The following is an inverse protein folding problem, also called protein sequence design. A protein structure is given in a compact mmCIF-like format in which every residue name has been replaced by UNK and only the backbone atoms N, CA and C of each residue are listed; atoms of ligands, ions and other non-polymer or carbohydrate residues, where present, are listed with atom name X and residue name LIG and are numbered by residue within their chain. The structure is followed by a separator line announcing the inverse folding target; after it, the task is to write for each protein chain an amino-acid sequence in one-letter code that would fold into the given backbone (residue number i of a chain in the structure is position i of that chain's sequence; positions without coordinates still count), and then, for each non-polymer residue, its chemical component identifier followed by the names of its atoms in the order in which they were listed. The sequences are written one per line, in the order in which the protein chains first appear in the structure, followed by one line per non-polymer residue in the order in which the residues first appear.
data_IF_990454550583
#
_entry.id   IF_990454550583
#
_cell.length_a   1.000
_cell.length_b   1.000
_cell.length_c   1.000
_cell.angle_alpha   90.00
_cell.angle_beta   90.00
_cell.angle_gamma   90.00
#
_symmetry.space_group_name_H-M   'P 1'
#
loop_
_entity.id
_entity.type
_entity.pdbx_description
1 polymer ?
#
# COMPACT_ATOMS: atom_id res chain seq x y z
N UNK A 1 -8.76 -107.39 4.77
CA UNK A 1 -7.44 -106.87 3.99
C UNK A 1 -7.93 -105.09 4.81
N UNK A 2 -7.40 -104.71 5.58
CA UNK A 2 -7.54 -103.14 6.17
C UNK A 2 -8.28 -102.64 6.25
N UNK A 3 -9.46 -102.25 7.06
CA UNK A 3 -9.52 -101.49 8.42
C UNK A 3 -8.94 -100.41 8.45
N UNK A 4 -10.50 -99.04 8.95
CA UNK A 4 -10.04 -97.80 9.57
C UNK A 4 -9.61 -96.99 8.33
N UNK A 5 -10.19 -95.43 8.67
CA UNK A 5 -10.29 -94.49 9.82
C UNK A 5 -11.72 -93.16 9.46
N UNK A 6 -11.96 -93.23 10.39
CA UNK A 6 -12.88 -92.11 10.94
C UNK A 6 -14.03 -91.40 10.09
N UNK A 7 -15.18 -91.22 11.01
CA UNK A 7 -16.47 -89.98 11.11
C UNK A 7 -15.55 -88.85 11.77
N UNK A 8 -15.61 -87.34 11.65
CA UNK A 8 -16.11 -86.50 12.36
C UNK A 8 -17.25 -85.39 11.51
N UNK A 9 -17.89 -84.95 11.76
CA UNK A 9 -18.60 -83.59 11.44
C UNK A 9 -17.66 -82.57 12.31
N UNK A 10 -18.08 -81.05 11.69
CA UNK A 10 -17.66 -79.99 12.64
C UNK A 10 -18.35 -79.03 11.73
N UNK A 11 -19.39 -78.63 13.05
CA UNK A 11 -20.20 -77.56 12.72
C UNK A 11 -19.24 -76.32 13.27
N UNK A 12 -19.17 -74.97 12.51
CA UNK A 12 -18.76 -73.86 12.96
C UNK A 12 -17.99 -73.38 11.68
N UNK A 13 -18.79 -72.42 10.87
CA UNK A 13 -18.21 -71.05 10.24
C UNK A 13 -19.24 -70.34 9.59
N UNK A 14 -20.41 -70.18 10.46
CA UNK A 14 -21.68 -69.41 10.55
C UNK A 14 -21.52 -68.00 10.59
N UNK A 15 -20.11 -67.47 11.18
CA UNK A 15 -19.68 -66.29 11.65
C UNK A 15 -18.19 -66.24 11.80
N UNK A 16 -18.16 -65.46 10.83
CA UNK A 16 -16.77 -64.91 10.98
C UNK A 16 -16.24 -63.69 9.48
N UNK A 17 -17.26 -63.96 8.62
CA UNK A 17 -17.02 -63.11 7.56
C UNK A 17 -17.75 -61.76 7.59
N UNK A 18 -18.79 -61.70 8.87
CA UNK A 18 -19.24 -60.16 8.81
C UNK A 18 -18.80 -59.37 10.06
N UNK A 19 -17.48 -59.66 10.65
CA UNK A 19 -16.79 -58.76 11.64
C UNK A 19 -15.68 -57.74 10.92
N UNK A 20 -15.25 -57.91 9.69
CA UNK A 20 -14.00 -57.48 9.43
C UNK A 20 -14.21 -56.04 8.20
N UNK A 21 -15.35 -56.01 7.85
CA UNK A 21 -16.21 -55.09 6.74
C UNK A 21 -16.36 -53.67 7.75
N UNK A 22 -16.82 -53.42 9.23
CA UNK A 22 -17.20 -52.68 9.94
C UNK A 22 -16.08 -51.96 10.16
N UNK A 23 -15.15 -52.38 10.85
CA UNK A 23 -13.80 -51.30 11.34
C UNK A 23 -13.00 -51.25 10.34
N UNK A 24 -12.95 -51.59 9.26
CA UNK A 24 -12.20 -50.82 7.93
C UNK A 24 -13.07 -49.72 7.58
N UNK A 25 -14.23 -49.89 6.67
CA UNK A 25 -15.37 -48.66 6.52
C UNK A 25 -15.45 -47.65 7.51
N UNK A 26 -15.33 -47.75 9.02
CA UNK A 26 -15.88 -47.15 9.68
C UNK A 26 -13.94 -45.76 9.83
N UNK A 27 -12.61 -46.47 9.52
CA UNK A 27 -11.18 -45.92 9.37
C UNK A 27 -11.47 -44.77 8.14
N UNK A 28 -11.49 -45.68 6.91
CA UNK A 28 -11.71 -44.32 6.19
C UNK A 28 -13.06 -43.27 6.03
N UNK A 29 -13.82 -43.63 6.60
CA UNK A 29 -14.71 -42.48 7.26
C UNK A 29 -14.44 -41.61 7.91
N UNK A 30 -13.44 -42.14 9.45
CA UNK A 30 -13.04 -41.10 10.49
C UNK A 30 -11.83 -40.57 9.25
N UNK A 31 -10.65 -41.44 8.85
CA UNK A 31 -9.58 -40.77 8.61
C UNK A 31 -9.97 -39.78 7.22
N UNK A 32 -11.54 -39.92 6.43
CA UNK A 32 -11.49 -38.95 5.58
C UNK A 32 -12.66 -37.89 5.81
N UNK A 33 -12.63 -37.53 7.43
CA UNK A 33 -12.77 -36.18 7.74
C UNK A 33 -12.33 -35.37 8.63
N UNK A 34 -10.86 -35.63 8.76
CA UNK A 34 -10.14 -35.24 9.51
C UNK A 34 -8.71 -34.10 8.18
N UNK A 35 -9.38 -34.15 7.38
CA UNK A 35 -8.34 -33.24 6.04
C UNK A 35 -9.74 -32.71 5.13
N UNK A 36 -9.71 -31.61 5.07
CA UNK A 36 -9.47 -30.21 4.95
C UNK A 36 -10.22 -29.51 5.15
N UNK A 37 -9.67 -28.53 6.59
CA UNK A 37 -10.06 -27.08 6.81
C UNK A 37 -8.64 -26.21 7.15
N UNK A 38 -7.38 -27.16 6.23
CA UNK A 38 -6.58 -25.94 5.69
C UNK A 38 -7.00 -24.61 5.37
N UNK A 39 -6.99 -23.21 5.91
CA UNK A 39 -7.32 -22.42 5.22
C UNK A 39 -6.41 -22.39 3.82
N UNK A 40 -6.62 -22.02 2.53
CA UNK A 40 -5.82 -22.00 1.37
C UNK A 40 -5.28 -20.80 1.40
N UNK A 41 -4.48 -20.89 2.49
CA UNK A 41 -2.77 -20.49 1.77
C UNK A 41 -2.39 -21.27 0.28
N UNK A 42 -3.35 -20.74 -0.98
CA UNK A 42 -2.82 -21.25 -1.84
C UNK A 42 -1.83 -21.38 -1.98
N UNK A 43 -0.90 -22.87 -2.39
CA UNK A 43 0.33 -22.83 -3.04
C UNK A 43 0.44 -21.80 -3.82
N UNK A 44 1.06 -20.96 -3.57
CA UNK A 44 2.09 -19.87 -4.65
C UNK A 44 2.53 -20.52 -5.83
N UNK A 45 2.41 -20.26 -7.32
CA UNK A 45 2.82 -21.02 -8.19
C UNK A 45 4.44 -20.62 -8.66
N UNK A 46 5.23 -21.10 -9.12
CA UNK A 46 6.21 -20.82 -9.28
C UNK A 46 7.09 -19.85 -10.17
N UNK A 47 7.71 -18.73 -10.20
CA UNK A 47 7.45 -17.53 -10.84
C UNK A 47 8.08 -17.93 -12.35
N UNK A 48 8.74 -19.01 -12.64
CA UNK A 48 8.69 -19.28 -14.19
C UNK A 48 7.49 -19.99 -14.68
N UNK A 49 6.40 -20.98 -13.88
CA UNK A 49 5.02 -20.92 -14.31
C UNK A 49 4.58 -19.87 -14.49
N UNK A 50 4.22 -18.72 -13.53
CA UNK A 50 3.45 -17.46 -13.56
C UNK A 50 4.37 -16.81 -14.85
N UNK A 51 5.15 -16.32 -15.11
CA UNK A 51 5.51 -15.79 -16.71
C UNK A 51 5.03 -17.01 -17.87
N UNK A 52 5.68 -18.13 -17.61
CA UNK A 52 4.75 -19.00 -18.79
C UNK A 52 3.04 -18.61 -19.00
N UNK A 53 1.92 -18.06 -18.31
CA UNK A 53 0.79 -17.88 -18.25
C UNK A 53 0.64 -16.61 -18.54
N UNK A 54 1.50 -15.85 -18.30
CA UNK A 54 1.34 -14.32 -18.68
C UNK A 54 1.75 -14.33 -20.16
N UNK A 55 2.56 -15.17 -20.61
CA UNK A 55 3.32 -15.17 -21.98
C UNK A 55 2.33 -15.95 -22.80
N UNK A 56 1.13 -16.40 -22.60
CA UNK A 56 -0.15 -17.23 -23.34
C UNK A 56 -1.01 -16.26 -23.03
N UNK A 57 -1.08 -15.27 -22.77
CA UNK A 57 -2.30 -13.82 -22.74
C UNK A 57 -1.46 -13.07 -23.76
N UNK A 58 -1.58 -12.70 -24.44
CA UNK A 58 -1.09 -11.41 -25.74
C UNK A 58 -1.10 -10.17 -24.52
N UNK A 59 -1.91 -9.99 -24.28
CA UNK A 59 -1.95 -8.46 -23.14
C UNK A 59 -1.07 -8.40 -22.49
N UNK A 60 -0.96 -9.39 -21.46
CA UNK A 60 0.29 -10.18 -20.28
C UNK A 60 1.74 -9.80 -20.99
N UNK A 61 1.86 -10.80 -22.24
CA UNK A 61 3.23 -10.97 -22.69
C UNK A 61 3.28 -9.05 -23.11
N UNK A 62 2.88 -8.94 -23.96
CA UNK A 62 3.08 -7.13 -23.73
C UNK A 62 3.58 -6.32 -23.55
N UNK A 63 2.73 -6.51 -21.61
CA UNK A 63 2.91 -5.72 -20.96
C UNK A 63 3.69 -6.18 -20.07
N UNK A 64 4.60 -7.44 -19.95
CA UNK A 64 5.73 -7.87 -19.44
C UNK A 64 6.71 -7.48 -19.85
N UNK A 65 6.75 -7.43 -21.73
CA UNK A 65 8.10 -6.67 -22.56
C UNK A 65 8.58 -5.70 -22.15
N UNK A 66 7.31 -4.57 -21.79
CA UNK A 66 6.95 -3.22 -21.85
C UNK A 66 8.22 -2.77 -20.43
N UNK A 67 7.36 -4.09 -19.25
CA UNK A 67 8.30 -3.79 -17.92
C UNK A 67 9.76 -4.20 -17.87
N UNK A 68 10.13 -5.07 -18.28
CA UNK A 68 11.33 -5.66 -18.24
C UNK A 68 12.40 -5.06 -19.35
N UNK A 69 11.87 -3.87 -20.08
CA UNK A 69 12.60 -3.14 -20.83
C UNK A 69 12.77 -1.79 -19.99
N UNK A 70 11.37 -1.06 -19.20
CA UNK A 70 11.49 -0.10 -18.55
C UNK A 70 12.14 -0.09 -17.23
N UNK A 71 12.25 -1.30 -16.74
CA UNK A 71 12.60 -1.40 -15.18
C UNK A 71 14.12 -1.78 -15.56
N UNK A 72 15.04 -2.27 -16.59
CA UNK A 72 16.14 -2.56 -16.89
C UNK A 72 17.25 -2.08 -15.95
N UNK A 73 17.36 -0.71 -16.07
CA UNK A 73 18.37 -0.14 -15.15
C UNK A 73 18.01 0.53 -13.63
N UNK A 74 16.56 -0.57 -12.99
CA UNK A 74 16.69 -0.99 -11.65
C UNK A 74 16.82 -1.88 -11.31
N UNK A 75 16.37 -3.03 -12.43
CA UNK A 75 17.08 -4.41 -12.25
C UNK A 75 18.23 -4.81 -12.62
N UNK A 76 19.14 -4.26 -13.50
CA UNK A 76 20.70 -4.33 -13.47
C UNK A 76 21.50 -3.68 -12.15
N UNK A 77 20.52 -2.96 -11.52
CA UNK A 77 21.46 -1.95 -10.14
C UNK A 77 22.61 -0.63 -10.44
N UNK A 78 22.00 -0.35 -11.89
CA UNK A 78 22.21 0.85 -12.30
C UNK A 78 21.63 1.93 -11.59
N UNK A 79 20.35 1.84 -11.29
CA UNK A 79 19.43 3.07 -10.56
C UNK A 79 18.83 2.66 -9.81
N UNK A 80 18.94 3.15 -8.44
CA UNK A 80 18.50 2.98 -7.13
C UNK A 80 17.07 3.70 -6.86
N UNK A 81 16.64 5.14 -8.13
CA UNK A 81 15.12 5.00 -7.53
C UNK A 81 14.50 4.90 -9.32
N UNK A 82 13.27 4.66 -8.94
CA UNK A 82 12.36 4.24 -9.73
C UNK A 82 11.79 5.00 -10.79
N UNK A 83 12.14 5.28 -12.13
CA UNK A 83 12.02 5.64 -13.31
C UNK A 83 10.54 5.87 -13.54
N UNK A 84 9.55 6.88 -13.93
CA UNK A 84 8.34 6.80 -14.06
C UNK A 84 7.46 5.87 -14.81
N UNK A 85 8.42 5.63 -16.37
CA UNK A 85 8.15 4.40 -17.22
C UNK A 85 8.05 2.98 -16.34
N UNK A 86 8.82 2.72 -15.47
CA UNK A 86 9.05 1.62 -14.92
C UNK A 86 7.96 1.60 -14.18
N UNK A 87 7.39 2.38 -13.23
CA UNK A 87 6.38 1.96 -12.37
C UNK A 87 5.16 2.44 -13.59
N UNK A 88 4.55 2.90 -14.02
CA UNK A 88 3.64 2.44 -15.40
C UNK A 88 3.41 1.65 -16.01
N UNK A 89 4.58 0.81 -16.01
CA UNK A 89 4.82 -0.38 -17.01
C UNK A 89 4.30 -1.65 -15.80
N UNK A 90 4.89 -1.50 -14.86
CA UNK A 90 4.11 -2.42 -13.69
C UNK A 90 2.71 -2.06 -13.31
N UNK A 91 2.05 -0.98 -13.31
CA UNK A 91 0.86 -0.57 -13.20
C UNK A 91 -0.05 -1.62 -13.91
N UNK A 92 0.14 -1.43 -15.41
CA UNK A 92 -0.30 -2.22 -16.67
C UNK A 92 -0.30 -3.28 -16.75
N UNK A 93 1.38 -3.96 -15.92
CA UNK A 93 1.56 -5.30 -16.32
C UNK A 93 0.27 -5.81 -14.99
N UNK A 94 -0.27 -5.28 -13.87
CA UNK A 94 -0.43 -5.42 -12.71
C UNK A 94 -2.11 -6.12 -13.42
N UNK A 95 -2.59 -4.89 -14.02
CA UNK A 95 -4.03 -4.46 -15.01
C UNK A 95 -4.30 -5.97 -15.53
N UNK A 96 -3.35 -6.89 -16.12
CA UNK A 96 -3.58 -7.86 -17.09
C UNK A 96 -4.50 -9.15 -16.03
N UNK A 97 -4.61 -10.39 -16.82
CA UNK A 97 -5.45 -11.29 -15.88
C UNK A 97 -4.34 -11.88 -15.19
N UNK A 98 -3.09 -12.80 -16.00
CA UNK A 98 -2.04 -13.00 -15.58
C UNK A 98 -1.54 -12.09 -14.86
N UNK A 99 -0.83 -11.13 -14.56
CA UNK A 99 0.00 -10.06 -14.65
C UNK A 99 0.26 -9.99 -13.25
N UNK A 100 -0.92 -10.22 -12.12
CA UNK A 100 -0.58 -10.07 -10.50
C UNK A 100 0.35 -11.09 -9.96
N UNK A 101 -0.01 -12.71 -10.84
CA UNK A 101 0.87 -13.34 -10.74
C UNK A 101 2.13 -13.34 -10.51
N UNK A 102 3.00 -13.08 -11.05
CA UNK A 102 4.60 -12.51 -11.14
C UNK A 102 4.91 -11.80 -9.98
N UNK A 103 3.87 -11.13 -9.55
CA UNK A 103 4.26 -10.92 -8.24
C UNK A 103 4.06 -11.54 -6.90
N UNK A 104 3.28 -12.23 -7.09
CA UNK A 104 3.00 -13.43 -5.72
C UNK A 104 3.27 -14.69 -6.18
N UNK A 105 4.02 -15.16 -7.23
CA UNK A 105 4.90 -16.38 -7.13
C UNK A 105 6.25 -16.51 -6.03
N UNK A 106 6.36 -17.68 -6.40
CA UNK A 106 8.02 -18.38 -5.59
C UNK A 106 8.67 -18.40 -6.26
N UNK A 107 10.03 -18.03 -5.74
CA UNK A 107 11.48 -18.03 -6.61
C UNK A 107 11.34 -19.74 -6.64
N UNK A 108 11.41 -20.26 -5.48
CA UNK A 108 12.59 -21.54 -5.34
C UNK A 108 13.31 -21.12 -4.67
N UNK A 109 14.03 -21.98 -5.15
CA UNK A 109 16.12 -21.78 -5.46
C UNK A 109 16.73 -20.40 -6.30
N UNK A 110 15.64 -20.15 -7.13
CA UNK A 110 16.22 -19.55 -7.77
C UNK A 110 16.40 -17.88 -7.76
N UNK A 111 17.95 -17.46 -6.96
CA UNK A 111 18.61 -16.18 -7.05
C UNK A 111 18.13 -15.04 -8.10
N UNK A 112 18.25 -15.22 -8.77
CA UNK A 112 18.47 -14.28 -9.89
C UNK A 112 16.97 -13.90 -9.77
N UNK A 113 15.79 -14.48 -9.47
CA UNK A 113 14.33 -14.02 -9.47
C UNK A 113 14.35 -13.57 -8.26
N UNK A 114 14.78 -14.05 -6.80
CA UNK A 114 14.64 -13.14 -5.56
C UNK A 114 15.26 -12.03 -6.03
N UNK A 115 16.14 -11.47 -6.37
CA UNK A 115 17.23 -10.28 -6.62
C UNK A 115 16.15 -9.24 -7.48
N UNK A 116 15.62 -9.84 -8.17
CA UNK A 116 14.98 -9.03 -9.47
C UNK A 116 13.82 -8.92 -8.63
N UNK A 117 12.79 -9.76 -8.26
CA UNK A 117 11.45 -9.56 -7.15
C UNK A 117 12.00 -8.53 -5.63
N UNK A 118 13.51 -8.34 -5.43
CA UNK A 118 13.78 -7.42 -4.07
C UNK A 118 14.13 -5.72 -4.67
N UNK A 119 14.50 -6.22 -6.30
CA UNK A 119 15.39 -4.94 -6.97
C UNK A 119 13.91 -4.12 -7.33
N UNK A 120 12.91 -4.92 -7.55
CA UNK A 120 11.51 -3.74 -8.01
C UNK A 120 10.52 -3.77 -6.84
N UNK A 121 10.58 -4.56 -5.88
CA UNK A 121 9.77 -4.03 -4.96
C UNK A 121 9.35 -2.89 -4.43
N UNK A 122 10.31 -2.02 -4.57
CA UNK A 122 10.31 -0.24 -4.19
C UNK A 122 9.36 0.36 -5.60
N UNK A 123 9.68 -0.58 -6.69
CA UNK A 123 8.54 0.07 -7.86
C UNK A 123 7.19 -0.35 -7.86
N UNK A 124 7.33 -1.48 -7.25
CA UNK A 124 5.49 -1.64 -7.17
C UNK A 124 4.16 -0.74 -6.60
N UNK A 125 3.75 -0.41 -7.52
CA UNK A 125 2.35 0.53 -6.19
C UNK A 125 2.01 0.04 -5.58
N UNK A 126 2.15 -0.17 -4.17
CA UNK A 126 1.22 -1.05 -3.06
C UNK A 126 -0.15 -0.75 -3.35
N UNK A 127 -0.54 -1.67 -4.20
CA UNK A 127 -2.10 -1.42 -4.61
C UNK A 127 -2.51 -2.99 -4.18
N UNK A 128 -1.69 -3.96 -3.28
CA UNK A 128 -2.45 -5.08 -2.75
C UNK A 128 -2.95 -4.67 -1.25
N UNK A 129 -4.23 -4.16 -1.90
CA UNK A 129 -4.99 -4.29 -0.45
C UNK A 129 -5.16 -3.01 0.35
N UNK A 130 -3.53 -2.34 0.76
CA UNK A 130 -3.69 -1.18 1.27
C UNK A 130 -4.11 0.67 0.93
N UNK A 131 -5.32 1.18 0.79
CA UNK A 131 -5.93 2.06 0.57
C UNK A 131 -5.01 3.15 0.94
N UNK A 132 -5.01 4.23 -0.26
CA UNK A 132 -3.93 5.21 -0.52
C UNK A 132 -4.74 6.15 0.50
N UNK A 133 -4.16 7.60 0.94
CA UNK A 133 -4.22 8.58 2.08
C UNK A 133 -5.35 9.34 0.83
N UNK A 134 -5.08 9.17 -0.46
CA UNK A 134 -5.64 10.14 -1.67
C UNK A 134 -7.32 9.76 -1.50
N UNK A 135 -7.30 8.83 -1.72
CA UNK A 135 -8.68 7.65 -1.31
C UNK A 135 -9.58 7.83 -0.10
N UNK A 136 -8.47 7.34 0.78
CA UNK A 136 -9.59 7.82 2.37
C UNK A 136 -9.31 8.85 2.28
N UNK A 137 -9.23 10.01 2.26
CA UNK A 137 -9.45 11.73 1.71
C UNK A 137 -10.83 11.60 1.36
N UNK A 138 -10.73 11.38 0.10
CA UNK A 138 -11.87 11.50 -1.16
C UNK A 138 -12.95 10.50 -0.58
N UNK A 139 -12.73 9.58 0.33
CA UNK A 139 -13.70 9.20 1.27
C UNK A 139 -14.82 9.96 2.28
N UNK A 140 -13.58 10.51 3.23
CA UNK A 140 -14.34 11.18 4.15
C UNK A 140 -14.37 12.52 3.78
N UNK A 141 -14.10 13.12 2.37
CA UNK A 141 -15.23 14.43 2.64
C UNK A 141 -16.61 14.04 1.23
N UNK A 142 -16.71 13.14 1.21
CA UNK A 142 -17.83 12.12 1.06
C UNK A 142 -18.57 12.24 1.94
N UNK A 143 -18.27 11.94 3.45
CA UNK A 143 -18.83 11.68 4.42
C UNK A 143 -19.28 13.29 5.02
N UNK A 144 -20.66 13.35 5.69
CA UNK A 144 -20.51 14.48 5.53
C UNK A 144 -20.25 14.81 7.23
N UNK A 145 -20.42 14.37 8.58
CA UNK A 145 -19.39 13.47 9.46
C UNK A 145 -18.41 14.02 9.56
N UNK A 146 -17.55 12.96 8.98
CA UNK A 146 -16.02 12.80 8.64
C UNK A 146 -15.33 14.37 8.25
N UNK A 147 -16.14 14.84 6.82
CA UNK A 147 -15.74 16.32 7.00
C UNK A 147 -15.60 17.45 6.84
N UNK A 148 -16.60 17.25 8.26
CA UNK A 148 -16.38 18.58 9.42
C UNK A 148 -15.46 18.10 10.26
N UNK A 149 -15.50 16.52 10.94
CA UNK A 149 -14.31 16.25 11.29
C UNK A 149 -12.74 16.53 11.18
N UNK A 150 -12.65 16.46 10.02
CA UNK A 150 -11.71 17.10 8.99
C UNK A 150 -11.18 18.34 9.08
N UNK A 151 -12.02 18.77 9.26
CA UNK A 151 -12.22 20.27 9.32
C UNK A 151 -11.79 21.07 10.85
N UNK A 152 -12.54 20.41 11.63
CA UNK A 152 -11.50 20.20 12.92
C UNK A 152 -10.49 20.39 13.14
N UNK A 153 -10.00 18.45 12.26
CA UNK A 153 -8.47 18.50 12.57
C UNK A 153 -7.92 19.63 11.87
N UNK A 154 -7.91 19.99 10.85
CA UNK A 154 -7.31 21.04 9.95
C UNK A 154 -7.45 22.89 10.96
N UNK A 155 -7.77 22.93 11.73
CA UNK A 155 -8.09 23.96 12.90
C UNK A 155 -6.92 23.96 13.69
N UNK A 156 -7.40 22.50 14.64
CA UNK A 156 -6.76 22.45 16.01
C UNK A 156 -5.44 21.73 15.83
N UNK A 157 -4.91 21.19 14.93
CA UNK A 157 -3.95 20.54 14.76
C UNK A 157 -2.86 21.29 14.00
N UNK A 158 -2.59 22.70 14.03
CA UNK A 158 -1.69 23.21 13.08
C UNK A 158 -0.66 23.07 13.51
N UNK A 159 -0.23 22.72 14.46
CA UNK A 159 1.09 23.03 16.00
C UNK A 159 1.31 21.78 15.74
N UNK A 160 0.84 20.93 15.28
CA UNK A 160 0.92 19.58 15.13
C UNK A 160 1.81 19.36 13.88
N UNK A 161 1.39 19.82 12.58
CA UNK A 161 1.43 19.67 11.28
C UNK A 161 2.88 20.13 11.09
N UNK A 162 3.29 22.03 11.94
CA UNK A 162 4.31 22.28 12.00
C UNK A 162 5.48 21.03 12.88
N UNK A 163 4.84 19.99 13.16
CA UNK A 163 6.07 19.93 14.22
C UNK A 163 6.64 20.17 15.60
N UNK A 164 5.95 20.98 16.01
CA UNK A 164 5.62 21.84 17.24
C UNK A 164 5.71 21.19 18.62
N UNK A 165 4.23 20.72 18.78
CA UNK A 165 3.78 20.14 19.41
C UNK A 165 2.24 19.48 19.25
N UNK A 166 1.58 18.69 20.29
CA UNK A 166 0.62 17.81 20.08
C UNK A 166 -0.03 18.69 21.45
N UNK A 167 -1.24 19.64 20.88
CA UNK A 167 -1.89 20.08 21.83
C UNK A 167 -3.00 19.40 22.29
N UNK A 168 -3.79 19.17 23.90
CA UNK A 168 -4.71 18.50 24.07
C UNK A 168 -6.26 18.54 23.11
N UNK A 169 -6.22 20.01 22.79
CA UNK A 169 -7.17 19.95 21.80
C UNK A 169 -7.07 19.45 20.64
N UNK A 170 -5.98 19.62 19.89
CA UNK A 170 -6.04 18.42 18.99
C UNK A 170 -6.21 16.81 19.02
N UNK A 171 -5.45 16.33 20.40
CA UNK A 171 -5.41 15.21 20.94
C UNK A 171 -6.65 14.69 21.11
N UNK A 172 -8.08 15.88 21.42
CA UNK A 172 -9.38 15.64 21.44
C UNK A 172 -9.94 15.19 19.90
N UNK A 173 -9.75 16.01 18.92
CA UNK A 173 -10.07 15.89 17.46
C UNK A 173 -9.18 14.68 16.74
N UNK A 174 -8.47 14.22 17.18
CA UNK A 174 -7.45 13.26 16.66
C UNK A 174 -8.53 11.68 17.39
N UNK A 175 -9.00 11.61 18.57
CA UNK A 175 -9.49 10.71 18.90
C UNK A 175 -10.76 10.50 18.70
N UNK A 176 -11.63 11.56 18.71
CA UNK A 176 -12.88 11.56 17.33
C UNK A 176 -12.64 11.07 16.24
N UNK A 177 -11.86 11.61 15.57
CA UNK A 177 -11.60 11.31 13.97
C UNK A 177 -11.59 9.73 14.34
N UNK A 178 -10.35 9.11 15.08
CA UNK A 178 -10.37 7.65 15.01
C UNK A 178 -11.57 6.65 15.20
N UNK A 179 -12.74 7.11 15.85
CA UNK A 179 -14.29 6.42 16.38
C UNK A 179 -14.85 6.69 14.98
N UNK A 180 -14.54 7.61 14.02
CA UNK A 180 -15.54 7.70 12.72
C UNK A 180 -14.38 6.60 12.02
N UNK A 181 -15.69 5.25 11.25
CA UNK A 181 -15.03 4.63 10.54
C UNK A 181 -14.15 4.67 9.06
N UNK A 182 -14.87 6.11 8.48
CA UNK A 182 -14.23 6.50 7.51
C UNK A 182 -12.85 7.52 7.76
N UNK A 183 -13.02 8.09 8.64
CA UNK A 183 -11.64 9.08 9.41
C UNK A 183 -10.24 7.93 9.85
N UNK A 184 -10.89 6.81 10.16
CA UNK A 184 -10.03 5.60 11.13
C UNK A 184 -9.21 5.33 9.88
N UNK A 185 -9.80 5.49 8.61
CA UNK A 185 -9.54 5.24 7.23
C UNK A 185 -8.08 5.71 6.67
N UNK A 186 -7.98 7.24 7.14
CA UNK A 186 -6.66 8.17 6.98
C UNK A 186 -5.62 8.20 7.88
N UNK A 187 -5.83 7.04 9.62
CA UNK A 187 -4.68 6.67 10.28
C UNK A 187 -3.67 5.71 9.28
N UNK A 188 -5.19 4.79 9.06
CA UNK A 188 -4.22 3.48 8.36
C UNK A 188 -3.93 3.62 6.66
N UNK A 189 -4.13 4.64 6.07
CA UNK A 189 -3.48 4.61 4.90
C UNK A 189 -1.80 4.58 4.62
N UNK A 190 -1.92 4.28 3.46
CA UNK A 190 -0.18 4.51 2.84
C UNK A 190 -0.03 6.41 2.08
N UNK A 191 0.75 7.01 2.42
CA UNK A 191 0.51 8.35 2.10
C UNK A 191 1.25 8.00 0.22
N UNK A 192 0.11 8.74 -0.75
CA UNK A 192 0.39 8.65 -1.84
C UNK A 192 0.35 10.35 -2.81
N UNK A 193 -0.12 10.30 -3.84
CA UNK A 193 -0.29 11.34 -4.83
C UNK A 193 0.98 12.58 -4.40
N UNK A 194 0.51 13.74 -4.76
CA UNK A 194 1.57 14.86 -4.82
C UNK A 194 1.73 15.54 -3.39
N UNK A 195 0.47 14.82 -2.29
CA UNK A 195 1.03 15.68 -1.37
C UNK A 195 1.61 14.70 -0.16
N UNK A 196 1.85 13.25 -0.60
CA UNK A 196 3.11 12.86 -0.33
C UNK A 196 4.03 12.96 0.65
N UNK A 197 4.91 13.67 0.45
CA UNK A 197 5.34 14.44 1.39
C UNK A 197 5.12 15.00 3.08
N UNK A 198 4.36 15.77 2.34
CA UNK A 198 3.04 16.82 3.79
C UNK A 198 2.27 15.71 4.52
N UNK A 199 2.16 14.65 3.69
CA UNK A 199 1.40 13.41 4.32
C UNK A 199 2.13 12.67 5.43
N UNK A 200 3.13 12.43 4.49
CA UNK A 200 4.30 11.84 5.58
C UNK A 200 4.84 12.39 6.78
N UNK A 201 5.42 14.00 6.17
CA UNK A 201 5.21 14.83 8.06
C UNK A 201 4.44 14.80 8.59
N UNK A 202 3.44 14.70 8.49
CA UNK A 202 1.87 14.65 9.19
C UNK A 202 1.78 13.45 9.88
N UNK A 203 2.13 12.55 9.33
CA UNK A 203 2.00 11.19 9.84
C UNK A 203 2.93 11.05 10.90
N UNK A 204 4.54 10.99 10.73
CA UNK A 204 5.23 11.03 11.89
C UNK A 204 5.32 11.82 13.02
N UNK A 205 4.77 13.51 12.91
CA UNK A 205 5.04 13.90 13.81
C UNK A 205 3.47 13.92 14.62
N UNK A 206 2.52 13.07 14.49
CA UNK A 206 1.39 12.50 15.07
C UNK A 206 2.28 11.56 15.82
N UNK A 207 2.30 10.14 15.18
CA UNK A 207 3.10 9.10 15.97
C UNK A 207 4.07 9.82 17.30
N UNK A 208 5.15 10.56 16.72
CA UNK A 208 6.52 11.30 17.65
C UNK A 208 5.76 11.76 18.83
N UNK A 209 4.36 13.06 18.39
CA UNK A 209 4.10 14.08 19.58
C UNK A 209 3.08 13.97 20.19
N UNK A 210 1.92 12.76 19.59
CA UNK A 210 0.79 12.21 20.36
C UNK A 210 0.80 10.93 20.94
N UNK A 211 1.66 9.69 20.34
CA UNK A 211 1.71 8.76 20.53
C UNK A 211 3.21 8.26 21.60
N UNK A 212 4.38 8.98 21.02
CA UNK A 212 5.47 8.50 21.41
C UNK A 212 5.87 9.41 23.09
N UNK A 213 5.35 8.99 23.47
CA UNK A 213 5.63 8.68 25.11
C UNK A 213 4.99 8.18 26.03
N UNK A 214 4.67 6.78 26.78
CA UNK A 214 4.39 6.74 27.92
C UNK A 214 5.65 7.15 29.21
N UNK A 215 5.12 8.06 29.79
CA UNK A 215 5.66 9.04 31.03
C UNK A 215 6.63 9.85 31.24
N UNK A 216 7.03 11.17 31.14
CA UNK A 216 7.37 12.13 31.95
C UNK A 216 6.09 12.83 32.21
N UNK A 217 5.67 12.67 33.63
CA UNK A 217 5.33 13.23 34.52
C UNK A 217 6.42 14.28 35.06
N UNK A 218 6.64 15.64 34.73
CA UNK A 218 7.22 16.04 35.90
C UNK A 218 7.00 17.77 35.68
N UNK A 219 6.58 18.19 36.82
CA UNK A 219 5.32 19.26 36.66
C UNK A 219 6.44 20.52 36.58
N UNK A 220 5.57 21.55 35.61
CA UNK A 220 6.45 22.52 35.98
C UNK A 220 5.02 23.14 36.36
N UNK A 221 5.30 24.32 37.35
CA UNK A 221 4.64 24.85 38.40
C UNK A 221 3.47 26.10 37.63
N UNK A 222 2.02 25.51 38.56
CA UNK A 222 1.41 26.76 38.66
C UNK A 222 1.85 27.95 37.89
N UNK A 223 1.54 28.55 37.32
CA UNK A 223 1.60 29.92 36.77
C UNK A 223 0.69 30.50 36.40
N UNK A 224 -0.50 31.00 37.02
CA UNK A 224 -1.33 31.47 36.64
C UNK A 224 -1.06 33.05 36.12
N UNK A 225 -0.92 33.91 35.06
CA UNK A 225 -0.83 34.51 34.25
C UNK A 225 -1.46 34.53 32.77
N UNK A 226 -2.35 35.01 32.59
CA UNK A 226 -3.30 36.30 32.70
C UNK A 226 -3.42 36.50 31.02
N UNK A 227 -4.50 37.12 30.45
CA UNK A 227 -4.90 37.76 29.08
C UNK A 227 -4.25 37.87 28.10
N UNK A 228 -4.10 37.70 27.14
CA UNK A 228 -3.45 38.40 25.96
C UNK A 228 -5.10 38.14 24.80
N UNK A 229 -5.53 38.93 24.99
CA UNK A 229 -6.54 39.80 23.79
C UNK A 229 -5.25 40.46 23.16
N UNK A 230 -6.00 40.58 21.50
CA UNK A 230 -5.61 41.04 20.70
C UNK A 230 -3.95 41.41 19.89
N UNK A 231 -4.45 40.90 18.81
CA UNK A 231 -3.43 41.43 18.07
C UNK A 231 -4.28 41.92 16.59
N UNK A 232 -4.27 43.07 16.59
CA UNK A 232 -5.35 43.70 15.79
C UNK A 232 -5.75 43.45 14.34
N UNK A 233 -6.59 43.78 13.50
CA UNK A 233 -6.98 44.06 12.22
C UNK A 233 -5.94 44.81 11.11
N UNK A 234 -5.27 43.90 10.40
CA UNK A 234 -4.33 45.39 9.38
C UNK A 234 -5.22 45.27 8.23
N UNK A 235 -6.25 46.47 8.22
CA UNK A 235 -7.36 46.96 7.57
C UNK A 235 -6.34 47.93 6.12
N UNK A 236 -5.83 46.94 5.39
CA UNK A 236 -5.39 47.57 4.10
C UNK A 236 -5.88 48.48 3.23
N UNK A 237 -6.15 49.61 3.31
CA UNK A 237 -7.05 50.62 2.96
C UNK A 237 -6.73 50.81 1.70
N UNK A 238 -7.69 50.66 0.88
CA UNK A 238 -7.36 50.95 -1.19
C UNK A 238 -7.56 51.77 -1.63
N UNK A 239 -7.02 52.95 -1.38
CA UNK A 239 -6.84 54.15 -2.03
C UNK A 239 -6.78 53.88 -3.39
N UNK A 240 -7.69 54.37 -4.03
CA UNK A 240 -7.84 54.47 -6.00
C UNK A 240 -7.28 55.96 -6.25
N UNK A 241 -5.73 55.32 -6.95
CA UNK A 241 -5.27 56.66 -8.16
C UNK A 241 -5.21 55.80 -9.39
N UNK A 242 -6.46 56.85 -10.29
CA UNK A 242 -6.05 56.44 -11.75
C UNK A 242 -5.20 57.17 -12.10
N UNK A 243 -4.58 56.68 -13.17
CA UNK A 243 -4.16 56.80 -14.62
C UNK A 243 -3.30 58.06 -14.69
N UNK A 244 -2.20 58.23 -15.21
CA UNK A 244 -1.61 59.15 -15.83
C UNK A 244 -0.17 57.96 -17.08
N UNK A 245 -0.41 58.16 -17.81
CA UNK A 245 0.26 57.31 -19.09
C UNK A 245 1.74 57.90 -19.33
N UNK A 246 2.30 56.89 -19.84
CA UNK A 246 3.27 57.10 -20.98
C UNK A 246 4.20 56.09 -20.80
N UNK A 247 4.50 55.46 -22.37
CA UNK A 247 5.57 54.39 -23.24
C UNK A 247 6.69 54.66 -22.72
N UNK A 248 7.33 53.45 -22.43
CA UNK A 248 8.55 52.89 -23.45
C UNK A 248 9.00 51.66 -23.13
N UNK A 249 9.22 51.07 -24.32
CA UNK A 249 10.17 49.95 -25.03
C UNK A 249 9.64 48.40 -24.22
N UNK A 250 9.25 47.70 -25.45
CA UNK A 250 9.31 46.55 -26.17
C UNK A 250 10.69 46.16 -26.54
N UNK A 251 11.44 45.94 -25.25
CA UNK A 251 12.79 44.97 -25.56
C UNK A 251 13.67 44.54 -24.92
N UNK A 252 13.03 43.22 -25.20
CA UNK A 252 13.30 41.67 -24.54
C UNK A 252 12.92 40.08 -25.44
N UNK A 253 12.57 40.22 -26.62
CA UNK A 253 12.29 39.47 -27.59
C UNK A 253 13.29 39.05 -28.34
N UNK A 254 14.19 39.62 -28.73
CA UNK A 254 15.34 39.64 -29.45
C UNK A 254 17.01 38.94 -29.05
N UNK A 255 17.12 37.86 -27.41
CA UNK A 255 18.05 37.85 -27.10
C UNK A 255 18.41 36.58 -27.18
N UNK A 256 17.32 35.97 -27.96
CA UNK A 256 17.19 33.97 -28.06
C UNK A 256 17.40 34.12 -29.36
N UNK A 257 17.49 34.80 -30.45
CA UNK A 257 18.00 34.24 -31.74
C UNK A 257 19.22 34.29 -32.21
N UNK A 258 19.77 35.03 -31.21
CA UNK A 258 21.42 35.23 -31.29
C UNK A 258 22.07 33.87 -31.02
N UNK A 259 21.73 33.27 -30.59
CA UNK A 259 22.61 31.91 -29.91
C UNK A 259 22.45 30.83 -30.79
N UNK A 260 21.60 31.10 -31.57
CA UNK A 260 21.66 29.81 -32.52
C UNK A 260 22.34 29.59 -33.90
N UNK A 261 22.43 30.90 -34.48
CA UNK A 261 23.44 31.27 -35.06
C UNK A 261 25.10 31.25 -34.93
N UNK A 262 25.52 31.39 -33.99
CA UNK A 262 26.95 31.03 -33.79
C UNK A 262 27.38 29.81 -33.20
N UNK A 263 26.40 28.68 -33.12
CA UNK A 263 26.67 27.38 -33.29
C UNK A 263 26.55 26.80 -34.12
N UNK A 264 26.26 26.88 -35.21
CA UNK A 264 25.86 26.30 -36.85
C UNK A 264 27.64 27.35 -37.58
N UNK A 265 27.89 27.82 -36.90
CA UNK A 265 29.26 28.13 -37.81
C UNK A 265 30.83 27.66 -36.94
N UNK A 266 30.14 26.55 -36.07
CA UNK A 266 31.77 25.65 -35.43
C UNK A 266 31.34 24.03 -35.87
N UNK A 267 30.38 24.05 -36.53
CA UNK A 267 30.60 22.72 -37.32
C UNK A 267 30.05 22.29 -38.75
#
# INVERSE_FOLDING_TARGET
ISAATTMSNFTGLKQCFSSLIWPFGCLFVFFGSFSISSPTHGRRMICWQAIMQCQGEPECNYAYGQYMHACAPVISGEKHRCPSHCISSLIQLNQTKNGPSLEDCDCAADQLCRNTKRAIEPCLPRTSGVMGCTEARRQCDRDPQCSVAMRNYLIHCGKLFSGIRCTESCRDVIGDMLDMPKAALLDKCVCDGIERPICESVKNNMQTLCFGSESYGSGWTDGSDEDDEDDEDEERVLQPVESASSLSRARDVWTVVASILLLFSLL
#
